data_IF_987323677639
#
_entry.id   IF_987323677639
#
_cell.length_a   1.000
_cell.length_b   1.000
_cell.length_c   1.000
_cell.angle_alpha   90.00
_cell.angle_beta   90.00
_cell.angle_gamma   90.00
#
_symmetry.space_group_name_H-M   'P 1'
#
loop_
_entity.id
_entity.type
_entity.pdbx_description
1 polymer ?
#
# COMPACT_ATOMS: atom_id res chain seq x y z
N UNK A 1 0.53 -20.27 19.97
CA UNK A 1 1.39 -18.89 19.98
C UNK A 1 1.08 -18.74 19.30
N UNK A 2 0.40 -17.35 19.31
CA UNK A 2 0.22 -15.99 17.96
C UNK A 2 0.77 -16.07 17.21
N UNK A 3 0.63 -16.62 15.60
CA UNK A 3 1.27 -15.59 14.44
C UNK A 3 1.25 -14.12 14.86
N UNK A 4 2.41 -13.49 14.82
CA UNK A 4 2.81 -12.31 14.54
C UNK A 4 2.77 -12.39 12.95
N UNK A 5 1.99 -10.98 12.57
CA UNK A 5 2.06 -10.64 11.04
C UNK A 5 2.57 -8.86 11.13
N UNK A 6 3.93 -8.34 11.03
CA UNK A 6 4.52 -7.23 10.75
C UNK A 6 3.64 -6.17 10.04
N UNK A 7 2.81 -7.01 8.78
CA UNK A 7 1.87 -5.77 8.05
C UNK A 7 0.56 -6.04 8.08
N UNK A 8 0.42 -6.27 9.43
CA UNK A 8 -1.36 -6.28 9.89
C UNK A 8 -1.91 -4.88 9.32
N UNK A 9 -0.99 -4.05 9.60
CA UNK A 9 -1.52 -2.22 9.47
C UNK A 9 -1.53 -1.75 7.80
N UNK A 10 -0.46 -2.68 6.59
CA UNK A 10 -1.26 -2.73 5.56
C UNK A 10 -2.02 -3.51 5.24
N UNK A 11 -2.21 -4.66 5.45
CA UNK A 11 -3.15 -5.32 5.07
C UNK A 11 -4.43 -4.90 5.47
N UNK A 12 -4.58 -4.44 6.41
CA UNK A 12 -6.07 -4.34 7.12
C UNK A 12 -6.29 -2.73 5.97
N UNK A 13 -5.18 -1.82 5.28
CA UNK A 13 -6.34 -0.70 4.79
C UNK A 13 -6.23 -1.28 3.33
N UNK A 14 -4.95 -1.58 2.80
CA UNK A 14 -5.66 -2.66 1.14
C UNK A 14 -6.11 -3.19 1.04
N UNK A 15 -6.51 -4.52 1.64
CA UNK A 15 -7.41 -5.38 1.54
C UNK A 15 -8.61 -5.03 2.66
N UNK A 16 -9.22 -4.13 3.01
CA UNK A 16 -10.45 -3.96 3.95
C UNK A 16 -11.34 -4.58 3.86
N UNK A 17 -11.92 -5.19 2.68
CA UNK A 17 -13.12 -5.87 2.52
C UNK A 17 -12.61 -7.21 2.88
N UNK A 18 -11.55 -7.88 2.89
CA UNK A 18 -11.18 -9.14 2.97
C UNK A 18 -10.71 -9.16 4.50
N UNK A 19 -10.35 -8.18 4.78
CA UNK A 19 -10.20 -8.09 6.20
C UNK A 19 -10.93 -7.83 7.40
N UNK A 20 -12.12 -7.63 7.03
CA UNK A 20 -13.53 -7.29 6.97
C UNK A 20 -14.13 -9.20 7.08
N UNK A 21 -14.26 -9.53 6.07
CA UNK A 21 -14.69 -10.66 6.19
C UNK A 21 -13.85 -11.99 7.00
N UNK A 22 -12.92 -11.58 6.93
CA UNK A 22 -11.45 -12.34 7.76
C UNK A 22 -11.81 -12.23 9.04
N UNK A 23 -12.12 -10.99 9.86
CA UNK A 23 -12.65 -10.96 11.19
C UNK A 23 -13.66 -11.28 11.28
N UNK A 24 -14.68 -11.94 10.51
CA UNK A 24 -16.19 -12.25 10.87
C UNK A 24 -15.89 -14.05 10.90
N UNK A 25 -14.73 -14.49 9.82
CA UNK A 25 -14.49 -15.89 10.07
C UNK A 25 -13.65 -16.25 11.34
N UNK A 26 -13.02 -15.65 11.73
CA UNK A 26 -12.55 -15.63 13.35
C UNK A 26 -13.20 -15.65 14.58
N UNK A 27 -14.37 -15.28 13.93
CA UNK A 27 -15.54 -15.05 14.83
C UNK A 27 -16.37 -16.29 15.08
N UNK A 28 -16.75 -16.60 14.12
CA UNK A 28 -17.40 -18.08 13.79
C UNK A 28 -17.00 -19.03 13.97
N UNK A 29 -15.21 -18.99 13.74
CA UNK A 29 -13.89 -20.09 14.16
C UNK A 29 -14.34 -20.53 15.79
N UNK A 30 -13.97 -19.16 16.53
CA UNK A 30 -14.06 -19.28 17.63
C UNK A 30 -15.07 -19.69 18.09
N UNK A 31 -16.93 -19.23 17.94
CA UNK A 31 -17.57 -19.60 18.33
C UNK A 31 -18.03 -21.52 18.51
N UNK A 32 -17.23 -22.05 16.92
CA UNK A 32 -17.89 -23.54 16.81
C UNK A 32 -17.09 -24.41 17.32
N UNK A 33 -15.49 -23.39 17.51
CA UNK A 33 -14.45 -24.50 17.95
C UNK A 33 -13.82 -24.36 19.19
N UNK A 34 -14.15 -23.36 19.55
CA UNK A 34 -13.13 -22.37 21.00
C UNK A 34 -12.22 -22.23 20.74
N UNK A 35 -11.55 -21.99 19.24
CA UNK A 35 -10.09 -21.59 19.09
C UNK A 35 -10.02 -20.16 18.39
N UNK A 36 -9.17 -19.47 19.33
CA UNK A 36 -8.92 -18.32 19.31
C UNK A 36 -8.05 -17.98 18.16
N UNK A 37 -8.64 -17.29 17.15
CA UNK A 37 -7.79 -16.78 15.74
C UNK A 37 -7.62 -15.29 16.29
N UNK A 38 -5.97 -15.09 16.42
CA UNK A 38 -5.53 -13.63 16.71
C UNK A 38 -5.34 -12.67 15.22
N UNK A 39 -5.22 -11.65 15.70
CA UNK A 39 -5.14 -10.39 14.40
C UNK A 39 -3.90 -11.22 13.24
N UNK A 40 -2.65 -11.40 13.65
CA UNK A 40 -2.17 -12.34 12.79
C UNK A 40 -2.43 -13.16 11.47
N UNK A 41 -3.21 -14.16 12.31
CA UNK A 41 -4.17 -15.12 11.55
C UNK A 41 -4.71 -14.13 10.77
N UNK A 42 -5.84 -13.50 11.28
CA UNK A 42 -6.28 -12.97 10.26
C UNK A 42 -6.39 -12.15 9.43
N UNK A 43 -4.92 -11.25 9.41
CA UNK A 43 -4.00 -10.81 8.37
C UNK A 43 -3.98 -11.86 7.49
N UNK A 44 -3.51 -13.57 7.57
CA UNK A 44 -3.48 -13.94 6.40
C UNK A 44 -4.40 -14.82 6.08
N UNK A 45 -5.70 -14.75 6.69
CA UNK A 45 -6.66 -15.50 6.03
C UNK A 45 -7.41 -14.03 5.20
N UNK A 46 -7.37 -13.06 5.31
CA UNK A 46 -7.48 -11.77 4.05
C UNK A 46 -6.38 -11.71 3.25
N UNK A 47 -5.79 -11.99 3.43
CA UNK A 47 -4.62 -12.13 2.19
C UNK A 47 -4.85 -13.25 1.27
N UNK A 48 -5.13 -14.43 2.15
CA UNK A 48 -5.83 -15.57 0.92
C UNK A 48 -6.86 -15.37 0.28
N UNK A 49 -7.80 -14.61 1.00
CA UNK A 49 -9.34 -13.83 0.58
C UNK A 49 -8.91 -13.48 -0.71
N UNK A 50 -8.51 -12.35 -0.47
CA UNK A 50 -7.79 -11.40 -2.27
C UNK A 50 -7.02 -12.35 -2.81
N UNK A 51 -6.54 -13.24 -2.94
CA UNK A 51 -5.21 -13.80 -3.48
C UNK A 51 -6.20 -14.54 -4.45
N UNK A 52 -7.40 -15.56 -3.89
CA UNK A 52 -8.09 -16.29 -4.30
C UNK A 52 -8.99 -15.47 -5.09
N UNK A 53 -9.69 -14.45 -4.55
CA UNK A 53 -10.35 -13.33 -5.86
C UNK A 53 -9.78 -12.69 -7.33
N UNK A 54 -8.20 -13.05 -6.71
CA UNK A 54 -7.96 -11.80 -8.16
C UNK A 54 -7.01 -13.40 -8.30
N UNK A 55 -7.09 -14.34 -8.54
CA UNK A 55 -6.33 -15.94 -8.94
C UNK A 55 -5.61 -15.17 -9.01
N UNK A 56 -4.82 -15.18 -7.75
CA UNK A 56 -3.48 -14.91 -7.52
C UNK A 56 -2.56 -15.80 -6.50
N UNK A 57 -1.51 -16.07 -6.64
CA UNK A 57 -0.48 -16.85 -5.20
C UNK A 57 -0.39 -15.69 -4.18
N UNK A 58 -0.88 -16.03 -2.93
CA UNK A 58 -0.33 -15.37 -1.66
C UNK A 58 0.56 -14.84 -1.41
N UNK A 59 1.77 -15.38 -2.10
CA UNK A 59 3.16 -14.88 -2.31
C UNK A 59 3.34 -13.83 -2.69
N UNK A 60 2.35 -13.54 -3.88
CA UNK A 60 2.60 -12.34 -4.16
C UNK A 60 1.84 -11.12 -3.24
N UNK A 61 0.77 -11.44 -2.74
CA UNK A 61 -0.34 -10.40 -1.73
C UNK A 61 1.19 -10.14 -0.96
N UNK A 62 1.32 -10.79 -0.26
CA UNK A 62 2.40 -10.62 0.82
C UNK A 62 4.12 -9.71 0.80
N UNK A 63 4.19 -10.16 -0.67
CA UNK A 63 5.18 -9.20 -1.78
C UNK A 63 5.14 -7.60 -1.60
N UNK A 64 3.81 -7.76 -2.19
CA UNK A 64 3.59 -6.30 -2.25
C UNK A 64 2.96 -5.59 -1.14
N UNK A 65 2.52 -6.26 -0.31
CA UNK A 65 2.26 -5.58 0.62
C UNK A 65 3.48 -5.65 1.60
N UNK A 66 4.54 -5.73 1.49
CA UNK A 66 5.99 -5.75 2.16
C UNK A 66 6.74 -4.34 1.68
N UNK A 67 6.49 -4.02 0.18
CA UNK A 67 7.24 -3.84 -0.50
C UNK A 67 6.19 -1.77 -0.56
N UNK A 68 4.88 -1.91 -0.45
CA UNK A 68 4.24 -0.78 0.24
C UNK A 68 4.98 -0.73 1.15
N UNK A 69 4.96 -1.47 2.35
CA UNK A 69 5.88 -0.73 3.56
C UNK A 69 6.72 -0.19 3.56
N UNK A 70 8.01 -1.07 3.55
CA UNK A 70 8.88 -0.62 3.01
C UNK A 70 9.10 0.88 2.18
N UNK A 71 7.94 1.30 1.03
CA UNK A 71 7.82 2.40 0.32
C UNK A 71 7.88 3.65 1.26
N UNK A 72 7.01 3.14 2.14
CA UNK A 72 6.11 4.28 3.35
C UNK A 72 7.59 4.93 4.09
N UNK A 73 8.47 3.97 4.34
CA UNK A 73 9.54 4.28 5.36
C UNK A 73 10.46 4.30 4.78
N UNK A 74 10.51 4.66 3.55
CA UNK A 74 11.67 5.16 2.68
C UNK A 74 11.41 6.21 2.57
N UNK A 75 10.05 6.59 2.00
CA UNK A 75 9.78 7.96 1.75
C UNK A 75 9.69 8.92 3.28
N UNK A 76 9.36 8.08 4.04
CA UNK A 76 9.32 8.92 6.10
C UNK A 76 11.43 10.01 6.00
N UNK A 77 11.98 8.83 5.64
CA UNK A 77 13.30 8.85 5.91
C UNK A 77 13.47 9.90 4.96
N UNK A 78 12.95 9.85 3.40
CA UNK A 78 13.42 11.14 2.82
C UNK A 78 12.39 12.46 2.99
N UNK A 79 11.60 12.64 3.87
CA UNK A 79 10.91 13.96 4.65
C UNK A 79 11.67 14.08 5.66
N UNK A 80 11.91 13.56 6.18
CA UNK A 80 12.54 13.64 7.22
C UNK A 80 11.68 13.56 8.91
N UNK A 81 11.03 12.55 8.42
CA UNK A 81 9.52 12.23 9.76
C UNK A 81 9.15 10.75 9.54
N UNK A 82 8.90 10.24 10.83
CA UNK A 82 8.47 8.86 10.87
C UNK A 82 6.65 8.94 10.69
N UNK A 83 6.68 8.23 9.42
CA UNK A 83 5.11 8.16 9.08
C UNK A 83 4.38 6.80 9.95
N UNK A 84 3.45 7.31 10.80
CA UNK A 84 2.27 6.25 11.61
C UNK A 84 1.03 5.61 10.56
N UNK A 85 1.54 4.31 10.39
CA UNK A 85 0.51 3.91 9.21
C UNK A 85 -0.89 4.28 9.45
N UNK A 86 -1.13 4.27 10.77
CA UNK A 86 -2.43 4.29 11.55
C UNK A 86 -3.14 5.85 11.51
N UNK A 87 -2.97 6.95 10.97
CA UNK A 87 -2.73 8.11 10.25
C UNK A 87 -3.07 8.09 9.09
N UNK A 88 -4.13 9.07 8.39
CA UNK A 88 -5.10 9.27 7.27
C UNK A 88 -4.16 9.62 6.64
N UNK A 89 -3.28 10.35 6.43
CA UNK A 89 -2.40 10.74 5.15
C UNK A 89 -1.23 9.58 4.65
N UNK A 90 -0.90 9.14 5.62
CA UNK A 90 -0.41 7.59 5.37
C UNK A 90 -0.83 6.79 4.97
N UNK A 91 -2.38 6.26 5.37
CA UNK A 91 -3.48 5.63 4.68
C UNK A 91 -3.32 5.68 3.15
N UNK A 92 -3.70 7.01 3.29
CA UNK A 92 -4.20 7.81 1.71
C UNK A 92 -2.88 8.00 0.73
N UNK A 93 -1.84 7.71 1.04
CA UNK A 93 -0.65 7.43 0.22
C UNK A 93 -0.40 6.17 -0.39
N UNK A 94 -0.79 4.90 0.70
CA UNK A 94 -0.76 3.71 0.59
C UNK A 94 -1.46 3.03 -0.62
N UNK A 95 -3.08 3.17 -0.26
CA UNK A 95 -3.78 3.14 -1.06
C UNK A 95 -3.74 4.16 -2.56
N UNK A 96 -3.06 5.44 -2.54
CA UNK A 96 -2.58 5.86 -4.24
C UNK A 96 -1.67 4.95 -4.67
N UNK A 97 -0.72 4.84 -4.18
CA UNK A 97 0.42 3.86 -4.68
C UNK A 97 -0.21 2.85 -5.13
N UNK A 98 -1.47 1.79 -4.58
CA UNK A 98 -1.54 0.49 -4.62
C UNK A 98 -2.38 0.65 -5.80
N UNK A 99 -3.35 1.85 -5.86
CA UNK A 99 -4.36 2.38 -7.04
C UNK A 99 -3.18 2.40 -8.36
N UNK A 100 -1.85 3.06 -8.31
CA UNK A 100 -1.57 3.50 -9.74
C UNK A 100 -0.29 2.07 -10.14
N UNK A 101 -0.46 1.48 -9.13
CA UNK A 101 0.05 -0.28 -9.31
C UNK A 101 -1.02 -1.05 -10.56
N UNK A 102 -2.07 -1.11 -9.69
CA UNK A 102 -3.06 -1.70 -10.19
C UNK A 102 -3.26 -1.36 -11.83
N UNK A 103 -3.47 0.10 -11.69
CA UNK A 103 -3.80 0.96 -13.17
C UNK A 103 -2.53 0.67 -14.17
N UNK A 104 -1.10 0.58 -13.77
CA UNK A 104 -0.23 0.29 -14.51
C UNK A 104 -0.32 -1.08 -14.73
N UNK A 105 -0.70 -2.60 -13.97
CA UNK A 105 -0.93 -3.38 -14.49
C UNK A 105 -1.76 -4.23 -15.19
N UNK A 106 -2.78 -3.22 -15.29
CA UNK A 106 -4.27 -3.97 -15.96
C UNK A 106 -3.75 -2.51 -17.42
N UNK A 107 -2.70 -1.81 -17.83
CA UNK A 107 -2.83 -0.87 -18.83
C UNK A 107 -3.31 -0.23 -18.85
N UNK A 108 -4.04 0.49 -18.09
CA UNK A 108 -4.54 1.46 -17.94
C UNK A 108 -4.54 2.89 -17.07
N UNK A 109 -3.34 3.32 -17.70
CA UNK A 109 -2.89 4.43 -17.16
C UNK A 109 -3.57 5.74 -16.81
N UNK A 110 -3.16 6.07 -15.52
CA UNK A 110 -3.94 7.43 -14.75
C UNK A 110 -3.34 8.54 -15.89
N UNK A 111 -4.18 9.76 -15.75
CA UNK A 111 -3.53 10.57 -16.84
C UNK A 111 -3.50 11.91 -15.64
N UNK A 112 -2.73 12.51 -15.87
CA UNK A 112 -2.75 14.12 -15.18
C UNK A 112 -2.01 15.09 -16.16
N UNK A 113 -3.65 15.96 -16.36
CA UNK A 113 -3.18 17.04 -17.17
C UNK A 113 -1.72 17.88 -16.86
N UNK A 114 -1.80 18.34 -15.86
CA UNK A 114 -0.64 18.89 -14.86
C UNK A 114 0.63 18.53 -15.01
N UNK A 115 1.14 17.07 -15.27
CA UNK A 115 1.93 16.45 -14.49
C UNK A 115 3.43 17.39 -14.70
N UNK A 116 3.45 18.25 -15.90
CA UNK A 116 5.15 18.93 -16.03
C UNK A 116 4.72 20.19 -15.17
N UNK A 117 4.04 20.82 -14.74
CA UNK A 117 3.54 21.57 -13.46
C UNK A 117 3.94 21.16 -12.20
N UNK A 118 3.36 19.92 -11.72
CA UNK A 118 4.15 19.44 -10.71
C UNK A 118 5.35 18.90 -10.46
N UNK A 119 5.74 19.04 -11.82
CA UNK A 119 7.48 18.39 -11.82
C UNK A 119 8.26 19.91 -11.54
N UNK A 120 7.64 21.07 -11.98
CA UNK A 120 8.48 22.35 -11.91
C UNK A 120 8.44 22.81 -10.75
N UNK A 121 6.91 22.64 -10.37
CA UNK A 121 6.94 23.14 -8.84
C UNK A 121 7.13 22.69 -7.54
N UNK A 122 7.36 21.67 -7.65
CA UNK A 122 7.71 20.35 -6.37
C UNK A 122 8.65 19.58 -7.05
N UNK A 123 9.77 19.79 -7.28
CA UNK A 123 10.86 19.61 -7.56
C UNK A 123 11.86 18.54 -6.27
N UNK A 124 11.60 18.54 -5.12
CA UNK A 124 12.27 17.84 -3.88
C UNK A 124 11.11 16.38 -4.50
N UNK A 125 9.79 16.44 -3.70
CA UNK A 125 8.57 15.90 -4.08
C UNK A 125 8.84 14.77 -5.59
N UNK A 126 9.18 15.37 -6.45
CA UNK A 126 9.18 15.05 -7.84
C UNK A 126 10.71 14.07 -7.84
N UNK A 127 11.68 14.35 -6.97
CA UNK A 127 12.69 13.54 -7.51
C UNK A 127 12.74 12.48 -6.08
N UNK A 128 12.10 12.44 -5.04
CA UNK A 128 11.66 11.43 -4.36
C UNK A 128 10.44 10.50 -4.92
N UNK A 129 9.65 10.97 -5.40
CA UNK A 129 8.68 10.34 -6.76
C UNK A 129 9.17 9.35 -7.34
N UNK A 130 10.35 10.08 -7.96
CA UNK A 130 11.16 9.46 -9.03
C UNK A 130 12.10 7.58 -8.53
N UNK A 131 12.32 8.02 -7.30
CA UNK A 131 12.98 7.15 -6.45
C UNK A 131 11.77 5.92 -6.33
N UNK A 132 10.73 5.91 -5.39
CA UNK A 132 9.79 5.13 -5.35
C UNK A 132 9.55 4.60 -6.27
N UNK A 133 9.41 5.38 -7.80
CA UNK A 133 8.66 4.69 -8.67
C UNK A 133 9.85 3.57 -9.59
N UNK A 134 10.96 3.77 -9.34
CA UNK A 134 12.23 2.71 -9.33
C UNK A 134 12.10 1.83 -8.57
N UNK A 135 11.69 1.95 -7.25
CA UNK A 135 11.18 0.35 -6.62
C UNK A 135 10.09 -0.18 -6.91
N UNK A 136 8.61 0.54 -7.54
CA UNK A 136 7.84 -0.43 -7.80
C UNK A 136 7.94 -0.49 -8.70
N UNK A 137 8.37 -0.22 -9.92
CA UNK A 137 9.10 -0.89 -11.26
C UNK A 137 9.37 -1.89 -11.12
N UNK A 138 10.70 -2.19 -10.17
CA UNK A 138 11.51 -3.02 -10.16
C UNK A 138 11.18 -4.03 -9.27
N UNK A 139 9.85 -4.07 -8.30
CA UNK A 139 9.72 -4.77 -7.08
C UNK A 139 8.18 -5.73 -8.01
N UNK A 140 7.70 -4.91 -8.50
CA UNK A 140 6.32 -5.44 -8.95
C UNK A 140 6.26 -5.34 -10.48
N UNK A 141 7.20 -5.45 -11.21
CA UNK A 141 6.89 -5.64 -12.20
C UNK A 141 6.17 -4.90 -13.09
N UNK A 142 5.97 -3.83 -13.16
CA UNK A 142 4.84 -2.97 -13.87
C UNK A 142 6.25 -1.28 -14.36
N UNK A 143 5.54 -0.95 -15.50
CA UNK A 143 6.07 0.80 -15.65
C UNK A 143 5.44 1.53 -14.97
N UNK A 144 5.69 2.61 -14.98
CA UNK A 144 4.90 3.88 -14.54
C UNK A 144 5.04 5.05 -15.06
N UNK A 145 3.87 5.74 -16.04
CA UNK A 145 4.04 6.74 -16.52
C UNK A 145 4.60 7.93 -15.75
N UNK A 146 5.04 9.10 -16.65
CA UNK A 146 5.11 10.24 -15.73
C UNK A 146 4.26 11.45 -15.33
N UNK A 147 3.16 10.77 -15.53
CA UNK A 147 1.71 11.23 -14.71
C UNK A 147 1.12 10.35 -13.73
N UNK A 148 1.61 9.22 -13.16
CA UNK A 148 1.56 8.35 -12.10
C UNK A 148 2.29 8.80 -11.11
N UNK A 149 4.43 9.53 -11.91
CA UNK A 149 5.04 9.68 -11.05
C UNK A 149 4.86 11.22 -10.14
N UNK A 150 3.99 12.19 -11.04
CA UNK A 150 3.54 13.37 -10.73
C UNK A 150 2.43 12.88 -9.56
N UNK A 151 1.83 12.17 -9.61
CA UNK A 151 0.87 11.74 -8.11
C UNK A 151 0.89 11.15 -6.88
N UNK A 152 2.23 10.67 -7.39
CA UNK A 152 3.07 10.11 -6.38
C UNK A 152 3.96 11.42 -5.94
N UNK A 153 4.10 12.33 -6.49
CA UNK A 153 4.91 13.70 -6.14
C UNK A 153 3.95 14.55 -5.27
N UNK A 154 2.86 14.82 -5.46
CA UNK A 154 1.74 15.52 -5.05
C UNK A 154 1.51 14.45 -3.65
N UNK A 155 1.19 13.79 -3.65
CA UNK A 155 1.05 12.82 -2.36
C UNK A 155 2.09 13.12 -1.02
N UNK A 156 3.79 12.91 -2.04
CA UNK A 156 4.82 13.14 -0.97
C UNK A 156 4.57 14.25 -0.34
N UNK A 157 4.09 15.73 -1.30
CA UNK A 157 3.99 16.97 -0.99
C UNK A 157 2.75 16.97 0.66
N UNK A 158 1.83 16.45 -0.04
CA UNK A 158 0.81 16.07 1.07
C UNK A 158 1.84 16.18 2.56
N UNK A 159 1.86 14.72 2.46
CA UNK A 159 2.63 14.14 3.59
C UNK A 159 3.63 15.14 4.55
N UNK A 160 4.67 15.69 3.49
CA UNK A 160 5.10 17.12 3.92
C UNK A 160 4.50 18.40 5.05
N UNK A 161 3.25 18.66 4.58
CA UNK A 161 2.68 19.49 4.77
C UNK A 161 1.69 19.01 6.31
N UNK A 162 1.67 18.00 6.00
CA UNK A 162 0.25 17.30 7.08
C UNK A 162 1.17 16.75 8.53
N UNK A 163 2.03 16.83 8.56
CA UNK A 163 3.11 16.11 10.10
C UNK A 163 3.37 17.24 10.68
N UNK A 164 2.94 17.99 10.32
CA UNK A 164 3.39 19.42 11.72
C UNK A 164 2.75 19.70 12.91
#
# INVERSE_FOLDING_TARGET
MPIDNPFIGEISILYSKEYEIAQIAAEIIKERTGVEIGTGETGFIALHLYSARKNKHVRMAMKSTRVYSEILDMVGVMIGKKLDKAHAPAKSFLLSIHCLVTSAANESPIVMKLSQQVKLSMIDSYMAAAKVAEVIEKEMNVCLCEDAIAYIAEDIEKLRQLVT
#
